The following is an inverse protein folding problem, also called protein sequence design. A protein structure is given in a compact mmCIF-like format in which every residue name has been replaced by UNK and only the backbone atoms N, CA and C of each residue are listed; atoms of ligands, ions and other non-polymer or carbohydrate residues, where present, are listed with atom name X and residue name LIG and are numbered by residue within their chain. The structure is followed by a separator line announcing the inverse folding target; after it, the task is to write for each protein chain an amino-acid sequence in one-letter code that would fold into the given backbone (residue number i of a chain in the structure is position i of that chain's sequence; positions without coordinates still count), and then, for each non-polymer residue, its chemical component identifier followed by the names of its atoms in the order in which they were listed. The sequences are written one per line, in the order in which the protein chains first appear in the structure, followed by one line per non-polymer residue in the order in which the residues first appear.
data_IF_143378555510
#
_entry.id   IF_143378555510
#
_cell.length_a   1.000
_cell.length_b   1.000
_cell.length_c   1.000
_cell.angle_alpha   90.00
_cell.angle_beta   90.00
_cell.angle_gamma   90.00
#
_symmetry.space_group_name_H-M   'P 1'
#
loop_
_entity.id
_entity.type
_entity.pdbx_description
1 polymer ?
#
# COMPACT_ATOMS: atom_id res chain seq x y z
N UNK A 1 -26.59 18.93 -13.09
CA UNK A 1 -25.47 17.97 -12.40
C UNK A 1 -26.16 16.65 -11.99
N UNK A 2 -25.23 15.82 -12.67
CA UNK A 2 -25.94 14.91 -12.49
C UNK A 2 -25.29 14.16 -11.13
N UNK A 3 -26.18 13.41 -10.51
CA UNK A 3 -25.83 12.63 -8.97
C UNK A 3 -25.28 11.81 -9.28
N UNK A 4 -24.13 12.05 -8.41
CA UNK A 4 -22.24 10.58 -8.60
C UNK A 4 -22.58 9.24 -8.53
N UNK A 5 -22.86 8.59 -10.05
CA UNK A 5 -23.09 7.24 -9.76
C UNK A 5 -22.35 6.28 -8.32
N UNK A 6 -23.42 5.40 -7.83
CA UNK A 6 -22.89 4.99 -6.59
C UNK A 6 -21.91 3.26 -7.69
N UNK A 7 -20.54 3.22 -7.54
CA UNK A 7 -19.67 1.97 -8.26
C UNK A 7 -20.56 0.37 -7.46
N UNK A 8 -20.75 -0.17 -8.74
CA UNK A 8 -21.45 -1.73 -8.23
C UNK A 8 -19.92 -2.35 -7.44
N UNK A 9 -20.92 -3.39 -6.86
CA UNK A 9 -19.99 -4.36 -6.29
C UNK A 9 -18.77 -4.89 -6.86
N UNK A 10 -18.90 -5.37 -7.88
CA UNK A 10 -17.51 -5.33 -8.95
C UNK A 10 -16.71 -4.82 -9.64
N UNK A 11 -16.86 -3.11 -9.90
CA UNK A 11 -16.03 -2.05 -9.80
C UNK A 11 -15.41 -1.86 -8.12
N UNK A 12 -15.97 -2.04 -7.32
CA UNK A 12 -15.02 -1.97 -6.02
C UNK A 12 -14.32 -3.30 -5.50
N UNK A 13 -14.70 -4.60 -6.07
CA UNK A 13 -14.09 -5.68 -5.63
C UNK A 13 -12.62 -6.10 -7.02
N UNK A 14 -12.98 -5.07 -8.46
CA UNK A 14 -11.61 -4.85 -9.20
C UNK A 14 -10.63 -3.80 -8.06
N UNK A 15 -11.17 -2.51 -7.70
CA UNK A 15 -10.11 -1.63 -7.05
C UNK A 15 -9.36 -2.36 -5.84
N UNK A 16 -10.17 -3.19 -5.31
CA UNK A 16 -9.63 -3.81 -3.83
C UNK A 16 -8.74 -4.63 -4.16
N UNK A 17 -9.11 -5.23 -5.20
CA UNK A 17 -7.27 -6.28 -5.83
C UNK A 17 -6.31 -5.13 -6.77
N UNK A 18 -6.61 -4.24 -6.78
CA UNK A 18 -5.54 -3.40 -7.41
C UNK A 18 -4.74 -2.99 -5.77
N UNK A 19 -5.59 -2.19 -4.93
CA UNK A 19 -4.85 -1.91 -3.68
C UNK A 19 -4.36 -2.98 -2.83
N UNK A 20 -4.80 -4.01 -3.03
CA UNK A 20 -4.21 -5.73 -2.20
C UNK A 20 -3.02 -5.69 -2.51
N UNK A 21 -2.66 -5.95 -4.31
CA UNK A 21 -1.99 -5.78 -5.16
C UNK A 21 -0.84 -5.13 -4.90
N UNK A 22 -1.06 -3.83 -4.73
CA UNK A 22 0.09 -2.67 -4.25
C UNK A 22 0.74 -2.70 -3.26
N UNK A 23 -0.10 -3.55 -2.06
CA UNK A 23 0.33 -3.21 -0.71
C UNK A 23 1.00 -4.50 -0.67
N UNK A 24 0.66 -5.73 -1.65
CA UNK A 24 1.41 -6.80 -1.31
C UNK A 24 3.21 -7.14 -1.97
N UNK A 25 2.82 -6.18 -2.99
CA UNK A 25 4.25 -5.46 -3.52
C UNK A 25 5.45 -4.95 -2.44
N UNK A 26 4.70 -3.75 -1.71
CA UNK A 26 5.22 -2.53 -0.85
C UNK A 26 5.76 -3.54 0.32
N UNK A 27 5.17 -4.76 1.00
CA UNK A 27 5.38 -5.51 1.73
C UNK A 27 6.87 -6.48 1.45
N UNK A 28 6.32 -7.23 0.03
CA UNK A 28 7.47 -7.79 -0.55
C UNK A 28 8.35 -7.35 -0.27
N UNK A 29 8.68 -6.44 -1.18
CA UNK A 29 10.24 -4.97 -1.28
C UNK A 29 10.92 -4.87 0.18
N UNK A 30 9.61 -4.50 1.30
CA UNK A 30 10.46 -4.67 2.33
C UNK A 30 10.75 -5.68 3.04
N UNK A 31 10.21 -7.25 2.91
CA UNK A 31 10.87 -8.30 3.15
C UNK A 31 11.95 -8.85 2.41
N UNK A 32 12.21 -8.15 0.93
CA UNK A 32 13.62 -8.66 0.18
C UNK A 32 14.38 -7.89 0.90
N UNK A 33 15.10 -7.46 1.76
CA UNK A 33 15.95 -6.51 2.33
C UNK A 33 16.81 -7.32 3.17
N UNK A 34 15.73 -7.87 3.84
CA UNK A 34 16.83 -8.76 4.94
C UNK A 34 17.73 -9.93 4.13
N UNK A 35 17.19 -10.86 2.93
CA UNK A 35 18.24 -11.83 2.41
C UNK A 35 19.20 -10.95 1.51
N UNK A 36 18.45 -9.81 1.14
CA UNK A 36 19.73 -8.72 0.06
C UNK A 36 20.58 -8.43 0.95
N UNK A 37 20.36 -7.60 2.06
CA UNK A 37 21.64 -7.39 3.32
C UNK A 37 22.26 -8.47 3.48
N UNK A 38 22.08 -9.71 3.72
CA UNK A 38 22.84 -10.84 4.37
C UNK A 38 23.48 -10.82 2.77
N UNK A 39 23.45 -11.19 1.51
CA UNK A 39 23.94 -11.66 0.35
C UNK A 39 24.89 -10.74 0.06
N UNK A 40 24.66 -9.44 0.31
CA UNK A 40 25.46 -8.10 -0.11
C UNK A 40 27.11 -8.37 0.80
N UNK A 41 26.65 -8.48 2.38
CA UNK A 41 27.51 -8.46 3.66
C UNK A 41 28.19 -9.51 3.11
N UNK A 42 27.45 -10.86 3.23
CA UNK A 42 28.62 -11.76 2.95
C UNK A 42 29.05 -12.11 1.77
N UNK A 43 29.01 -11.29 0.44
CA UNK A 43 29.59 -11.37 -0.72
C UNK A 43 30.83 -10.14 -0.70
N UNK A 44 30.52 -9.13 -0.39
CA UNK A 44 31.24 -7.59 -0.42
C UNK A 44 31.87 -7.45 0.27
N UNK A 45 32.13 -8.26 1.50
CA UNK A 45 32.92 -7.52 2.64
C UNK A 45 32.70 -5.99 2.80
N UNK A 46 31.97 -5.24 2.06
CA UNK A 46 32.58 -3.85 2.10
C UNK A 46 31.59 -2.87 2.68
N UNK A 47 31.43 -1.98 3.22
CA UNK A 47 30.43 -1.12 3.45
C UNK A 47 29.73 -0.55 2.63
N UNK A 48 31.10 0.59 1.46
CA UNK A 48 30.50 1.15 0.00
C UNK A 48 29.71 0.17 -0.91
N UNK A 49 29.18 -0.58 -1.08
CA UNK A 49 29.08 -1.86 -1.56
C UNK A 49 27.13 -2.08 -0.82
N UNK A 50 27.38 -2.41 0.04
CA UNK A 50 26.19 -2.59 1.32
C UNK A 50 25.40 -0.97 1.15
N UNK A 51 26.30 -0.22 1.16
CA UNK A 51 25.25 1.18 0.99
C UNK A 51 24.96 1.59 -0.05
N UNK A 52 25.57 1.77 -1.08
CA UNK A 52 24.58 2.11 -2.79
C UNK A 52 23.26 0.70 -2.43
N UNK A 53 23.38 -1.00 -2.78
CA UNK A 53 22.77 -1.29 -2.47
C UNK A 53 21.20 -1.30 -1.33
N UNK A 54 21.50 -0.56 -0.11
CA UNK A 54 20.94 -0.22 0.81
C UNK A 54 19.96 1.37 0.10
N UNK A 55 20.95 2.34 -0.38
CA UNK A 55 19.91 3.41 -1.25
C UNK A 55 19.09 2.81 -2.50
N UNK A 56 19.49 2.29 -3.39
CA UNK A 56 18.43 1.60 -4.43
C UNK A 56 17.62 0.97 -3.93
N UNK A 57 17.24 0.09 -2.96
CA UNK A 57 16.62 -0.25 -2.06
C UNK A 57 15.47 0.69 -1.42
N UNK A 58 15.83 1.35 -0.73
CA UNK A 58 15.03 2.78 0.13
C UNK A 58 14.49 3.51 -1.12
N UNK A 59 15.05 3.75 -2.14
CA UNK A 59 14.22 4.14 -2.74
C UNK A 59 13.20 3.94 -3.78
N UNK A 60 13.44 2.18 -3.89
CA UNK A 60 12.51 1.57 -4.45
C UNK A 60 11.30 1.86 -3.50
N UNK A 61 11.47 1.41 -2.39
CA UNK A 61 10.52 1.12 -0.89
C UNK A 61 9.62 2.54 -0.78
N UNK A 62 10.42 3.94 -0.82
CA UNK A 62 9.87 5.39 -1.11
C UNK A 62 8.73 4.97 -2.05
N UNK A 63 8.65 4.49 -3.24
CA UNK A 63 8.16 4.78 -4.16
C UNK A 63 6.91 4.06 -3.83
N UNK A 64 7.35 2.65 -3.35
CA UNK A 64 6.01 1.80 -3.08
C UNK A 64 5.28 2.16 -2.01
N UNK A 65 5.65 3.07 -1.26
CA UNK A 65 4.71 3.39 -0.07
C UNK A 65 3.90 5.00 -0.70
N UNK A 66 4.61 5.31 -1.29
CA UNK A 66 3.94 6.53 -1.75
C UNK A 66 2.32 6.31 -2.69
N UNK A 67 2.60 5.36 -3.51
CA UNK A 67 1.79 4.58 -4.78
C UNK A 67 0.93 3.88 -3.66
N UNK A 68 1.12 3.07 -2.60
CA UNK A 68 0.13 2.24 -1.64
C UNK A 68 -0.85 3.60 -0.80
N UNK A 69 -0.11 4.92 -0.24
CA UNK A 69 -0.57 5.83 0.36
C UNK A 69 -1.67 6.94 -0.28
N UNK A 70 -1.19 7.04 -2.10
CA UNK A 70 -2.29 7.81 -2.73
C UNK A 70 -3.26 6.98 -3.19
N UNK A 71 -3.05 5.61 -3.36
CA UNK A 71 -4.64 5.20 -3.60
C UNK A 71 -5.57 5.28 -3.41
N UNK A 72 -6.70 5.39 -4.48
CA UNK A 72 -7.96 5.95 -3.99
C UNK A 72 -8.73 4.55 -3.67
N UNK A 73 -9.59 4.59 -2.42
CA UNK A 73 -10.62 4.25 -2.07
C UNK A 73 -11.93 3.95 -2.97
N UNK A 74 -11.93 2.25 -4.13
CA UNK A 74 -12.94 2.41 -5.03
C UNK A 74 -14.25 2.55 -4.67
N UNK A 75 -14.65 3.09 -2.93
CA UNK A 75 -16.09 3.32 -2.47
C UNK A 75 -16.24 4.64 -2.32
N UNK A 76 -15.50 5.36 -1.84
CA UNK A 76 -15.30 6.89 -1.24
C UNK A 76 -15.27 7.91 -2.62
N UNK A 77 -13.68 7.13 -2.99
CA UNK A 77 -12.75 7.83 -3.57
C UNK A 77 -12.01 8.70 -3.36
N UNK A 78 -11.77 9.17 -1.78
CA UNK A 78 -10.74 9.20 -1.22
C UNK A 78 -9.31 8.84 -1.01
N UNK A 79 -8.02 8.91 -0.72
CA UNK A 79 -7.04 8.41 -0.42
C UNK A 79 -7.22 7.17 0.64
N UNK A 80 -7.03 6.10 0.08
CA UNK A 80 -7.40 4.82 1.64
C UNK A 80 -6.61 4.68 2.85
N UNK A 81 -5.45 5.23 2.25
CA UNK A 81 -4.36 5.41 3.53
C UNK A 81 -4.02 6.73 4.11
N UNK A 82 -4.79 7.70 3.46
CA UNK A 82 -4.32 9.26 4.57
C UNK A 82 -5.64 9.90 5.03
N UNK A 83 -5.03 10.41 6.06
CA UNK A 83 -5.70 10.91 6.92
C UNK A 83 -5.31 12.53 7.39
N UNK A 84 -5.25 13.12 7.01
CA UNK A 84 -3.92 14.25 7.00
C UNK A 84 -2.60 14.02 6.68
N UNK A 85 -1.37 14.58 6.81
CA UNK A 85 -0.50 14.62 6.44
C UNK A 85 0.44 13.41 6.23
N UNK A 86 -0.03 12.26 7.43
CA UNK A 86 0.88 11.25 7.59
C UNK A 86 -0.23 10.07 6.98
N UNK A 87 0.35 8.89 5.98
CA UNK A 87 -0.39 7.87 5.63
C UNK A 87 -0.10 6.62 6.47
N UNK A 88 -1.42 6.18 7.00
CA UNK A 88 -1.57 5.47 7.93
C UNK A 88 -2.30 3.69 7.16
N UNK A 89 -1.49 3.29 7.20
CA UNK A 89 -1.33 1.73 6.48
C UNK A 89 -2.56 1.15 7.05
N UNK A 90 -3.53 1.39 7.81
CA UNK A 90 -4.55 0.36 8.55
C UNK A 90 -5.33 -0.72 7.35
N UNK A 91 -6.35 -1.81 7.59
CA UNK A 91 -6.77 -2.42 6.96
C UNK A 91 -8.65 -2.02 6.45
N UNK A 92 -8.70 -0.46 6.94
CA UNK A 92 -9.91 -0.27 6.69
C UNK A 92 -9.40 1.21 6.04
N UNK A 93 -10.46 1.41 5.23
CA UNK A 93 -10.76 3.10 4.96
C UNK A 93 -10.49 4.10 5.76
N UNK A 94 -9.67 5.00 5.83
CA UNK A 94 -9.70 6.07 6.47
C UNK A 94 -10.85 7.05 6.79
N UNK A 95 -11.94 6.90 5.52
CA UNK A 95 -12.88 7.40 5.72
C UNK A 95 -14.16 7.02 5.72
N UNK A 96 -14.52 6.19 4.66
CA UNK A 96 -15.61 5.42 4.59
C UNK A 96 -15.26 3.82 5.28
N UNK A 97 -14.46 3.53 5.99
CA UNK A 97 -14.47 2.24 6.77
C UNK A 97 -14.12 0.82 6.41
N UNK A 98 -14.81 1.12 5.10
CA UNK A 98 -14.58 0.17 3.86
C UNK A 98 -13.16 -0.84 4.09
N UNK A 99 -13.31 -2.58 4.35
CA UNK A 99 -12.16 -3.11 4.74
C UNK A 99 -11.10 -3.57 3.40
N UNK A 100 -10.25 -3.94 3.22
CA UNK A 100 -9.47 -3.99 2.06
C UNK A 100 -9.92 -5.22 1.58
N UNK A 101 -10.43 -7.02 2.30
CA UNK A 101 -10.82 -7.51 1.59
C UNK A 101 -12.40 -7.01 1.13
N UNK A 102 -12.60 -6.31 1.04
CA UNK A 102 -14.40 -6.06 0.54
C UNK A 102 -15.62 -6.61 1.20
N UNK A 103 -15.12 -7.43 2.49
CA UNK A 103 -16.22 -8.07 3.66
C UNK A 103 -16.96 -7.46 4.35
N UNK A 104 -18.38 -7.31 4.17
CA UNK A 104 -19.16 -5.56 4.51
C UNK A 104 -19.12 -6.37 6.16
N UNK A 105 -19.11 -7.24 6.47
CA UNK A 105 -18.83 -7.70 7.70
C UNK A 105 -17.73 -7.07 8.84
N UNK A 106 -16.64 -7.01 7.81
CA UNK A 106 -15.47 -6.10 8.37
C UNK A 106 -14.86 -4.45 8.58
N UNK A 107 -16.16 -3.88 7.97
CA UNK A 107 -16.54 -2.57 7.72
C UNK A 107 -16.50 -2.09 9.18
N UNK A 108 -15.54 -0.83 9.74
CA UNK A 108 -15.83 -0.20 10.84
C UNK A 108 -16.85 0.66 10.73
N UNK A 109 -17.37 1.67 9.84
CA UNK A 109 -18.31 2.35 10.07
C UNK A 109 -19.56 2.69 9.44
N UNK A 110 -19.83 0.94 9.60
CA UNK A 110 -21.17 0.78 9.21
C UNK A 110 -22.57 0.97 10.14
N UNK A 111 -22.81 2.24 10.02
CA UNK A 111 -24.48 1.92 10.80
C UNK A 111 -25.33 1.77 10.06
#
# INVERSE_FOLDING_TARGET
MSEPRKPSKAEIEAGLKVLRRRRLIFWILIAVYLPMIYVVLDMSGSDKVTGIFFGFWLFFVTIAANVVAFSKCPSCGQFFHMNGMIPMYFRNCLHCGLHITGDEKRNKFEK
#
